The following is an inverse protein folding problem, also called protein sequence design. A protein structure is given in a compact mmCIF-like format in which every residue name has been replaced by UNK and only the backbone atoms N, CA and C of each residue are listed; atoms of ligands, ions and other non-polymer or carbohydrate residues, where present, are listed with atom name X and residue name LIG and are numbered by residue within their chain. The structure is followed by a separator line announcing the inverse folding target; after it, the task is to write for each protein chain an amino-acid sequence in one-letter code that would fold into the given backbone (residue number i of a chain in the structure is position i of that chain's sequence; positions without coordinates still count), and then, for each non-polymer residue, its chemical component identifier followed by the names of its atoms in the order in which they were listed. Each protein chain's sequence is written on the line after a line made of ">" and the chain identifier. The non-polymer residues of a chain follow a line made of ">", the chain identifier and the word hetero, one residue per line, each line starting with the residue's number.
data_IF_741139964045
#
_entry.id   IF_741139964045
#
_cell.length_a   1.000
_cell.length_b   1.000
_cell.length_c   1.000
_cell.angle_alpha   90.00
_cell.angle_beta   90.00
_cell.angle_gamma   90.00
#
_symmetry.space_group_name_H-M   'P 1'
#
loop_
_entity.id
_entity.type
_entity.pdbx_description
1 polymer ?
#
# COMPACT_ATOMS: atom_id res chain seq x y z
N UNK A 1 11.48 -4.50 34.24
CA UNK A 1 11.63 -4.11 33.54
C UNK A 1 11.88 -5.41 32.79
N UNK A 2 11.22 -5.95 31.91
CA UNK A 2 11.11 -7.13 31.20
C UNK A 2 11.96 -6.77 29.91
N UNK A 3 12.98 -7.22 29.54
CA UNK A 3 13.73 -7.51 28.51
C UNK A 3 12.45 -8.84 27.35
N UNK A 4 11.93 -7.93 26.56
CA UNK A 4 11.50 -8.31 25.17
C UNK A 4 12.38 -9.17 24.52
N UNK A 5 13.00 -9.81 24.26
CA UNK A 5 14.08 -10.47 23.06
C UNK A 5 13.33 -10.43 22.18
N UNK A 6 13.67 -9.50 21.26
CA UNK A 6 13.73 -9.46 19.43
C UNK A 6 14.01 -10.80 19.02
N UNK A 7 13.13 -11.67 18.72
CA UNK A 7 13.19 -12.82 17.93
C UNK A 7 13.65 -12.27 16.23
N UNK A 8 14.48 -11.41 16.27
CA UNK A 8 14.77 -11.13 14.91
C UNK A 8 14.58 -12.57 13.85
N UNK A 9 13.77 -13.00 13.09
CA UNK A 9 13.37 -13.91 12.28
C UNK A 9 14.76 -13.89 11.25
N UNK A 10 15.35 -15.20 11.60
CA UNK A 10 16.81 -15.61 10.71
C UNK A 10 16.52 -15.93 9.21
N UNK A 11 17.76 -15.13 8.77
CA UNK A 11 17.44 -14.63 7.43
C UNK A 11 17.47 -15.41 6.12
N UNK A 12 16.13 -15.13 5.51
CA UNK A 12 15.53 -16.02 4.55
C UNK A 12 16.53 -16.62 3.35
N UNK A 13 16.85 -17.83 2.81
CA UNK A 13 17.93 -18.10 2.11
C UNK A 13 17.71 -17.60 0.75
N UNK A 14 19.44 -17.23 0.57
CA UNK A 14 19.39 -16.45 -0.97
C UNK A 14 19.07 -16.95 -1.65
N UNK A 15 18.43 -18.26 -1.98
CA UNK A 15 17.13 -18.87 -3.09
C UNK A 15 16.05 -18.03 -3.51
N UNK A 16 15.60 -17.06 -2.99
CA UNK A 16 14.44 -16.25 -2.81
C UNK A 16 14.25 -15.46 -4.15
N UNK A 17 15.14 -14.66 -4.10
CA UNK A 17 15.90 -13.09 -5.06
C UNK A 17 15.35 -13.16 -6.26
N UNK A 18 16.00 -14.30 -6.94
CA UNK A 18 15.77 -14.38 -8.18
C UNK A 18 14.17 -14.73 -8.48
N UNK A 19 13.37 -15.68 -7.52
CA UNK A 19 12.15 -16.10 -8.13
C UNK A 19 11.62 -14.33 -7.31
N UNK A 20 11.53 -13.25 -6.58
CA UNK A 20 10.63 -12.27 -6.63
C UNK A 20 10.60 -11.74 -7.61
N UNK A 21 11.86 -11.42 -8.31
CA UNK A 21 12.63 -10.69 -9.81
C UNK A 21 11.62 -11.48 -10.72
N UNK A 22 11.41 -12.45 -11.07
CA UNK A 22 10.66 -13.25 -11.54
C UNK A 22 9.26 -13.40 -11.81
N UNK A 23 8.68 -13.27 -10.43
CA UNK A 23 7.01 -12.89 -10.40
C UNK A 23 6.96 -11.90 -10.18
N UNK A 24 7.40 -10.80 -10.31
CA UNK A 24 7.58 -9.10 -10.17
C UNK A 24 6.70 -9.03 -12.26
N UNK A 25 7.93 -9.84 -12.74
CA UNK A 25 8.17 -9.26 -14.08
C UNK A 25 6.93 -9.98 -14.85
N UNK A 26 6.19 -11.07 -14.43
CA UNK A 26 5.24 -12.05 -14.50
C UNK A 26 3.49 -11.05 -14.01
N UNK A 27 3.71 -10.83 -12.77
CA UNK A 27 2.72 -9.69 -12.67
C UNK A 27 2.70 -8.39 -13.63
N UNK A 28 3.85 -7.92 -13.94
CA UNK A 28 3.68 -7.08 -14.72
C UNK A 28 2.42 -7.13 -15.82
N UNK A 29 3.84 -7.94 -16.55
CA UNK A 29 3.06 -8.56 -17.83
C UNK A 29 1.58 -9.08 -17.45
N UNK A 30 1.15 -9.63 -17.04
CA UNK A 30 -0.56 -10.19 -16.35
C UNK A 30 -0.91 -8.93 -16.45
N UNK A 31 -0.77 -7.46 -15.60
CA UNK A 31 -1.36 -6.08 -15.20
C UNK A 31 -1.36 -5.32 -16.32
N UNK A 32 -0.39 -6.02 -17.39
CA UNK A 32 -0.71 -4.46 -18.81
C UNK A 32 -1.61 -5.29 -19.42
N UNK A 33 -2.11 -6.34 -19.49
CA UNK A 33 -3.15 -6.77 -20.41
C UNK A 33 -4.64 -6.13 -19.65
N UNK A 34 -4.47 -5.79 -18.63
CA UNK A 34 -5.40 -5.38 -18.04
C UNK A 34 -5.72 -3.75 -17.83
N UNK A 35 -4.62 -3.05 -18.09
CA UNK A 35 -4.84 -1.14 -17.80
C UNK A 35 -5.70 -0.58 -18.66
N UNK A 36 -5.98 -1.26 -20.14
CA UNK A 36 -6.81 -1.18 -21.03
C UNK A 36 -8.45 -1.19 -20.65
N UNK A 37 -8.82 -1.75 -19.17
CA UNK A 37 -10.06 -2.63 -18.75
C UNK A 37 -10.64 -1.55 -17.52
N UNK A 38 -9.96 -0.53 -17.61
CA UNK A 38 -9.75 0.53 -16.04
C UNK A 38 -10.26 1.78 -17.05
N UNK A 39 -10.44 2.68 -15.89
CA UNK A 39 -10.57 4.36 -15.96
C UNK A 39 -9.74 5.16 -14.99
N UNK A 40 -9.10 5.92 -15.15
CA UNK A 40 -8.09 7.08 -14.84
C UNK A 40 -9.47 7.63 -14.14
N UNK A 41 -9.32 7.78 -12.34
CA UNK A 41 -10.29 9.17 -11.81
C UNK A 41 -10.26 10.27 -12.65
N UNK A 42 -11.54 11.26 -12.78
CA UNK A 42 -11.40 12.13 -13.49
C UNK A 42 -12.25 13.32 -12.22
N UNK A 43 -12.58 12.60 -11.00
CA UNK A 43 -13.11 13.38 -10.72
C UNK A 43 -13.07 14.85 -9.50
N UNK A 44 -11.07 14.67 -9.64
CA UNK A 44 -10.02 15.46 -9.76
C UNK A 44 -9.50 15.62 -10.75
N UNK A 45 -9.60 16.95 -11.34
CA UNK A 45 -8.74 17.82 -12.73
C UNK A 45 -7.35 17.09 -12.78
N UNK A 46 -6.50 17.10 -11.94
CA UNK A 46 -5.30 16.54 -11.61
C UNK A 46 -4.87 15.10 -11.80
N UNK A 47 -5.65 14.46 -11.27
CA UNK A 47 -6.07 12.83 -11.62
C UNK A 47 -6.18 12.37 -12.92
N UNK A 48 -7.41 13.64 -13.88
CA UNK A 48 -7.79 12.93 -15.04
C UNK A 48 -6.14 12.63 -16.10
N UNK A 49 -4.86 13.59 -15.72
CA UNK A 49 -3.90 13.84 -16.37
C UNK A 49 -2.75 12.87 -16.68
N UNK A 50 -3.29 11.69 -15.58
CA UNK A 50 -2.10 10.18 -15.63
C UNK A 50 -2.44 9.63 -17.04
N UNK A 51 -1.23 8.69 -16.82
CA UNK A 51 -1.31 7.95 -18.36
C UNK A 51 -1.65 6.75 -17.77
N UNK A 52 -3.07 5.79 -18.77
CA UNK A 52 -3.34 5.04 -18.07
C UNK A 52 -2.79 3.60 -18.58
N UNK A 53 -1.85 4.10 -19.20
CA UNK A 53 -0.53 2.54 -19.54
C UNK A 53 0.46 2.53 -18.32
N UNK A 54 0.93 3.59 -17.55
CA UNK A 54 2.13 3.62 -16.37
C UNK A 54 1.31 2.84 -15.53
N UNK A 55 2.18 1.45 -15.47
CA UNK A 55 1.79 0.42 -14.09
C UNK A 55 3.55 -0.07 -14.05
N UNK A 56 3.86 -0.34 -12.71
CA UNK A 56 4.77 -0.37 -12.22
C UNK A 56 4.89 -1.08 -10.65
N UNK A 57 5.57 -2.07 -10.10
CA UNK A 57 5.50 -2.34 -9.00
C UNK A 57 6.86 -2.60 -8.41
N UNK A 58 7.41 -2.54 -7.29
CA UNK A 58 8.32 -2.43 -6.03
C UNK A 58 8.31 -3.62 -5.00
N UNK A 59 8.61 -4.84 -4.61
CA UNK A 59 8.66 -5.37 -3.26
C UNK A 59 10.46 -4.57 -2.59
N UNK A 60 10.04 -4.15 -0.73
CA UNK A 60 11.10 -3.93 -0.25
C UNK A 60 11.12 -4.46 1.08
N UNK A 61 12.17 -5.61 1.02
CA UNK A 61 12.13 -6.68 1.94
C UNK A 61 12.62 -6.21 3.16
N UNK A 62 12.42 -6.84 4.20
CA UNK A 62 12.83 -6.51 5.91
C UNK A 62 14.36 -6.75 5.95
N UNK A 63 15.20 -7.33 4.86
CA UNK A 63 16.66 -7.19 4.52
C UNK A 63 17.17 -6.36 4.11
N UNK A 64 16.12 -5.15 3.61
CA UNK A 64 16.77 -4.19 2.36
C UNK A 64 17.09 -4.65 1.19
N UNK A 65 16.18 -5.95 0.94
CA UNK A 65 16.48 -6.08 -0.75
C UNK A 65 15.39 -5.17 -1.26
N UNK A 66 15.30 -4.51 -2.76
CA UNK A 66 14.61 -4.20 -3.69
C UNK A 66 14.72 -4.69 -4.68
N UNK A 67 12.98 -4.79 -5.44
CA UNK A 67 13.23 -5.74 -6.76
C UNK A 67 11.92 -4.90 -7.12
N UNK A 68 12.11 -4.60 -8.43
CA UNK A 68 11.26 -3.30 -8.80
C UNK A 68 11.00 -3.63 -10.20
N UNK A 69 10.07 -3.42 -11.24
CA UNK A 69 9.58 -3.48 -13.08
C UNK A 69 8.41 -2.53 -12.83
N UNK A 70 8.59 -1.99 -14.71
CA UNK A 70 7.85 -1.22 -15.15
C UNK A 70 8.23 -0.02 -14.28
N UNK A 71 7.02 0.90 -14.48
CA UNK A 71 7.00 2.58 -14.16
C UNK A 71 7.09 2.47 -12.59
N UNK A 72 7.79 2.21 -11.74
CA UNK A 72 7.93 2.10 -10.11
C UNK A 72 8.59 3.53 -9.82
N UNK A 73 9.10 4.10 -10.78
CA UNK A 73 9.88 5.33 -9.78
C UNK A 73 8.57 6.98 -10.49
N UNK A 74 7.48 5.98 -10.99
CA UNK A 74 6.72 7.58 -11.32
C UNK A 74 6.10 8.27 -10.59
N UNK A 75 5.99 9.30 -9.81
CA UNK A 75 5.43 9.91 -8.93
C UNK A 75 4.09 10.09 -9.13
N UNK A 76 3.30 9.55 -8.08
CA UNK A 76 2.02 10.03 -8.36
C UNK A 76 1.33 9.97 -7.10
N UNK A 77 0.37 11.04 -6.23
CA UNK A 77 -0.43 11.42 -5.41
C UNK A 77 -1.13 10.11 -4.42
N UNK A 78 -0.56 9.78 -2.97
CA UNK A 78 -0.91 8.63 -2.16
C UNK A 78 -2.58 7.95 -2.08
N UNK A 79 -3.48 9.71 -2.14
CA UNK A 79 -4.47 9.19 -1.93
C UNK A 79 -5.12 8.61 -0.99
N UNK A 80 -6.08 7.91 -0.51
CA UNK A 80 -6.55 6.95 0.66
C UNK A 80 -5.22 5.74 1.03
N UNK A 81 -4.05 6.00 0.75
CA UNK A 81 -3.29 5.06 1.31
C UNK A 81 -2.35 6.10 2.39
N UNK A 82 -2.82 7.55 2.43
CA UNK A 82 -2.24 8.13 3.60
C UNK A 82 -3.24 8.18 4.68
N UNK A 83 -3.84 7.25 4.36
CA UNK A 83 -5.12 7.56 5.86
C UNK A 83 -4.12 6.42 6.97
N UNK A 84 -3.03 5.47 5.99
CA UNK A 84 -2.67 3.81 7.07
C UNK A 84 -1.43 5.00 7.58
N UNK A 85 -1.35 5.64 7.05
CA UNK A 85 0.32 6.74 8.10
C UNK A 85 -0.07 7.46 8.85
N UNK A 86 -1.25 8.57 8.32
CA UNK A 86 -2.10 9.44 9.38
C UNK A 86 -2.72 8.46 10.52
N UNK A 87 -2.99 7.28 10.66
CA UNK A 87 -3.79 6.86 12.00
C UNK A 87 -2.31 6.16 12.87
N UNK A 88 -1.39 5.43 12.20
CA UNK A 88 0.01 5.14 12.57
C UNK A 88 0.75 6.22 13.69
N UNK A 89 0.93 7.53 12.86
CA UNK A 89 1.10 9.05 13.41
C UNK A 89 0.31 8.94 14.88
N UNK A 90 -1.38 9.13 14.38
CA UNK A 90 -2.16 9.31 16.00
C UNK A 90 -1.71 8.05 17.05
N UNK A 91 -2.18 6.75 16.38
CA UNK A 91 -1.68 5.89 17.62
C UNK A 91 -0.67 6.31 18.20
N UNK A 92 0.71 6.48 17.63
CA UNK A 92 2.57 7.01 18.35
C UNK A 92 2.12 8.21 18.87
N UNK A 93 1.26 9.75 18.59
CA UNK A 93 0.95 10.46 18.87
C UNK A 93 0.37 10.45 20.81
N UNK A 94 -1.16 10.09 20.63
CA UNK A 94 -1.89 9.84 21.82
C UNK A 94 -2.13 8.94 22.29
N UNK A 95 -2.02 7.17 21.40
CA UNK A 95 -2.38 6.36 22.41
C UNK A 95 -3.72 5.59 21.33
N UNK A 96 -3.75 4.16 21.68
CA UNK A 96 -4.70 3.32 21.07
C UNK A 96 -6.12 4.15 21.35
N UNK A 97 -6.30 3.49 22.96
CA UNK A 97 -7.34 4.16 23.57
C UNK A 97 -8.08 5.74 22.99
N UNK A 98 -7.41 6.38 22.88
CA UNK A 98 -7.70 7.62 22.73
C UNK A 98 -7.88 7.68 21.16
N UNK A 99 -7.34 7.27 20.19
CA UNK A 99 -7.87 7.02 18.74
C UNK A 99 -8.74 6.36 18.72
N UNK A 100 -9.14 5.02 19.19
CA UNK A 100 -10.22 4.28 18.93
C UNK A 100 -11.22 4.99 19.87
N UNK A 101 -11.39 5.89 20.92
CA UNK A 101 -12.44 5.80 21.40
C UNK A 101 -13.00 7.26 20.75
N UNK A 102 -12.75 7.57 19.26
CA UNK A 102 -13.07 8.67 18.05
C UNK A 102 -13.17 7.81 16.86
N UNK A 103 -12.29 7.04 16.01
CA UNK A 103 -12.98 6.47 15.13
C UNK A 103 -12.90 4.99 15.42
N UNK A 104 -13.40 4.65 14.66
CA UNK A 104 -14.34 2.98 14.46
C UNK A 104 -13.25 1.56 13.85
N UNK A 105 -13.21 0.82 14.42
CA UNK A 105 -11.97 -0.32 14.31
C UNK A 105 -12.77 -1.73 13.09
N UNK A 106 -14.23 -1.51 13.22
CA UNK A 106 -14.71 -2.47 12.54
C UNK A 106 -15.03 -2.08 10.98
N UNK A 107 -14.66 -2.56 9.76
CA UNK A 107 -15.27 -2.34 8.58
C UNK A 107 -16.84 -1.75 8.44
N UNK A 108 -17.06 -1.21 7.55
CA UNK A 108 -18.18 -0.19 7.78
C UNK A 108 -19.21 -1.26 6.44
N UNK A 109 -18.59 -2.10 5.65
CA UNK A 109 -19.80 -2.92 4.88
C UNK A 109 -19.99 -1.66 3.85
N UNK A 110 -19.60 -0.36 3.97
CA UNK A 110 -20.98 0.43 2.78
C UNK A 110 -19.65 1.09 2.11
N UNK A 111 -19.71 1.97 0.87
CA UNK A 111 -19.34 2.70 0.00
C UNK A 111 -18.12 3.56 0.81
N UNK A 112 -17.06 3.99 0.82
CA UNK A 112 -16.28 4.29 1.63
C UNK A 112 -16.08 5.85 1.38
N UNK A 113 -17.31 6.52 0.75
CA UNK A 113 -17.54 7.85 1.25
C UNK A 113 -19.40 7.74 1.94
N UNK A 114 -19.74 6.57 2.48
CA UNK A 114 -21.09 6.74 2.91
C UNK A 114 -20.90 7.65 4.33
N UNK A 115 -21.98 8.62 4.36
CA UNK A 115 -22.50 8.97 5.61
C UNK A 115 -22.83 7.98 6.41
N UNK A 116 -23.72 7.33 6.12
CA UNK A 116 -25.12 6.85 6.71
C UNK A 116 -24.28 5.89 8.30
N UNK A 117 -23.32 5.91 8.76
CA UNK A 117 -22.75 5.95 9.95
C UNK A 117 -22.24 7.31 10.83
N UNK A 118 -22.11 7.92 9.93
CA UNK A 118 -22.06 9.28 11.29
C UNK A 118 -23.53 9.72 11.52
N UNK A 119 -24.48 8.89 10.84
CA UNK A 119 -26.04 9.82 11.83
C UNK A 119 -25.94 8.74 13.01
#
# INVERSE_FOLDING_TARGET
>A
MRQVSEDLPEPIKQGAEGDIQDALEKALSEGRRCTKTGKVATYIPELSKADPEHIGACVKTVTGGTYSTGDWQEPFTMQSISKTISLTLALQTVGYDKVFSKVGLEPTGDSFNSIVKLE
#
